data_IF_469820745750
#
_entry.id   IF_469820745750
#
_cell.length_a   1.000
_cell.length_b   1.000
_cell.length_c   1.000
_cell.angle_alpha   90.00
_cell.angle_beta   90.00
_cell.angle_gamma   90.00
#
_symmetry.space_group_name_H-M   'P 1'
#
loop_
_entity.id
_entity.type
_entity.pdbx_description
1 polymer ?
#
# COMPACT_ATOMS: atom_id res chain seq x y z
N UNK A 1 10.03 14.21 -13.84
CA UNK A 1 9.69 15.08 -13.35
C UNK A 1 10.52 15.59 -11.78
N UNK A 2 11.00 16.16 -11.45
CA UNK A 2 12.49 16.27 -10.10
C UNK A 2 11.12 16.49 -9.01
N UNK A 3 11.10 16.03 -7.80
CA UNK A 3 10.38 16.22 -6.33
C UNK A 3 11.49 15.85 -5.58
N UNK A 4 11.36 17.40 -4.90
CA UNK A 4 12.14 17.78 -3.68
C UNK A 4 11.39 17.77 -2.81
N UNK A 5 11.93 16.80 -1.48
CA UNK A 5 11.48 17.33 -0.06
C UNK A 5 12.30 18.02 0.74
N UNK A 6 11.35 18.07 1.69
CA UNK A 6 11.66 18.96 3.44
C UNK A 6 12.48 17.71 4.13
N UNK A 7 13.54 17.64 4.86
CA UNK A 7 14.30 16.76 5.63
C UNK A 7 13.00 15.77 6.90
N UNK A 8 12.64 14.81 6.20
CA UNK A 8 11.64 13.50 6.47
C UNK A 8 12.00 13.51 7.74
N UNK A 9 10.93 13.26 8.86
CA UNK A 9 10.90 13.26 9.94
C UNK A 9 10.12 11.61 10.46
N UNK A 10 10.58 11.13 11.19
CA UNK A 10 10.12 9.81 11.57
C UNK A 10 10.05 9.51 13.53
N UNK A 11 8.88 8.98 13.55
CA UNK A 11 8.91 8.01 15.28
C UNK A 11 9.00 6.67 15.03
N UNK A 12 9.38 5.86 16.13
CA UNK A 12 8.64 4.57 16.43
C UNK A 12 9.11 4.55 17.63
N UNK A 13 7.20 4.19 18.39
CA UNK A 13 7.13 4.00 19.69
C UNK A 13 6.83 2.70 19.87
N UNK A 14 7.08 2.30 21.18
CA UNK A 14 6.85 0.49 21.79
C UNK A 14 5.74 0.42 21.88
N UNK A 15 4.77 1.49 22.31
CA UNK A 15 3.53 1.15 22.72
C UNK A 15 3.15 0.42 24.39
N UNK A 16 2.50 -0.46 24.06
CA UNK A 16 2.47 -1.04 25.08
C UNK A 16 3.08 -2.70 24.80
N UNK A 17 3.13 -3.23 23.85
CA UNK A 17 3.91 -4.02 23.42
C UNK A 17 5.57 -4.02 24.72
N UNK A 18 6.07 -5.59 24.77
CA UNK A 18 7.40 -5.41 25.42
C UNK A 18 8.48 -5.21 24.29
N UNK A 19 8.56 -5.30 23.01
CA UNK A 19 9.42 -4.93 22.36
C UNK A 19 8.52 -4.87 21.16
N UNK A 20 9.69 -3.55 20.47
CA UNK A 20 9.45 -3.20 18.89
C UNK A 20 9.80 -3.90 18.20
N UNK A 21 8.73 -4.21 17.59
CA UNK A 21 8.76 -5.33 16.23
C UNK A 21 8.92 -4.72 14.79
N UNK A 22 7.71 -3.29 14.78
CA UNK A 22 8.65 -2.18 13.91
C UNK A 22 9.69 -1.88 13.35
N UNK A 23 10.03 -1.89 12.19
CA UNK A 23 11.40 -1.33 11.13
C UNK A 23 11.09 -0.12 10.55
N UNK A 24 11.68 0.40 10.38
CA UNK A 24 12.11 2.06 9.37
C UNK A 24 13.12 1.69 8.83
N UNK A 25 13.36 2.69 7.04
CA UNK A 25 14.35 2.00 6.34
C UNK A 25 13.96 3.62 5.69
N UNK A 26 14.80 4.75 5.50
CA UNK A 26 15.81 4.42 6.17
C UNK A 26 15.77 4.28 7.92
N UNK A 27 16.36 4.02 8.70
CA UNK A 27 16.58 4.07 10.24
C UNK A 27 16.09 5.90 10.84
N UNK A 28 15.80 5.62 12.23
CA UNK A 28 15.61 7.13 12.69
C UNK A 28 17.01 7.90 12.94
N UNK A 29 16.85 9.14 12.25
CA UNK A 29 17.94 9.98 11.86
C UNK A 29 18.77 10.06 10.92
N UNK A 30 18.78 9.09 9.98
CA UNK A 30 19.38 8.53 9.09
C UNK A 30 18.90 9.46 7.66
N UNK A 31 17.78 9.78 7.60
CA UNK A 31 16.92 10.42 6.37
C UNK A 31 17.49 12.21 6.60
N UNK A 32 17.45 12.31 4.65
CA UNK A 32 17.91 13.56 4.60
C UNK A 32 17.13 14.35 3.27
N UNK A 33 17.06 15.64 3.22
CA UNK A 33 16.45 15.71 1.67
C UNK A 33 16.51 15.04 0.75
N UNK A 34 18.07 14.36 0.83
CA UNK A 34 18.12 13.45 -0.66
C UNK A 34 17.45 12.18 -0.62
N UNK A 35 17.31 11.99 0.31
CA UNK A 35 16.89 10.40 0.52
C UNK A 35 15.63 10.53 0.11
N UNK A 36 15.40 9.00 -1.11
CA UNK A 36 14.52 8.70 -2.42
C UNK A 36 13.69 7.79 -2.02
N UNK A 37 14.21 6.94 -0.64
CA UNK A 37 13.19 5.58 -0.55
C UNK A 37 13.00 5.55 0.81
N UNK A 38 11.91 5.41 1.43
CA UNK A 38 11.18 5.21 2.37
C UNK A 38 10.34 3.70 2.98
N UNK A 39 10.39 3.46 3.97
CA UNK A 39 9.79 2.05 4.38
C UNK A 39 8.92 2.16 5.82
N UNK A 40 8.02 1.41 6.16
CA UNK A 40 7.60 0.91 7.16
C UNK A 40 6.95 -0.69 6.96
N UNK A 41 8.01 -1.15 8.28
CA UNK A 41 7.60 -2.42 8.44
C UNK A 41 6.99 -3.35 9.58
N UNK A 42 5.94 -3.40 9.92
CA UNK A 42 5.55 -4.38 10.83
C UNK A 42 5.84 -5.52 11.09
N UNK A 43 5.98 -6.05 12.07
CA UNK A 43 6.59 -7.05 12.55
C UNK A 43 6.00 -7.92 12.89
N UNK A 44 5.51 -8.97 12.95
CA UNK A 44 4.47 -9.98 12.91
C UNK A 44 4.57 -11.70 13.94
N UNK A 45 4.38 -12.24 14.70
CA UNK A 45 5.26 -12.97 15.30
C UNK A 45 4.81 -13.77 16.65
N UNK A 46 5.13 -14.77 16.79
CA UNK A 46 4.67 -15.06 18.49
C UNK A 46 6.28 -15.55 19.18
N UNK A 47 6.59 -14.67 20.02
CA UNK A 47 7.62 -14.98 21.12
C UNK A 47 9.24 -14.68 20.19
N UNK A 48 9.18 -12.93 20.05
CA UNK A 48 10.52 -13.42 19.86
C UNK A 48 11.15 -12.70 18.26
N UNK A 49 10.41 -12.76 17.03
CA UNK A 49 10.90 -12.94 15.90
C UNK A 49 10.49 -12.07 14.97
N UNK A 50 9.27 -11.03 15.31
CA UNK A 50 8.86 -10.44 14.74
C UNK A 50 9.53 -8.99 14.16
N UNK A 51 10.32 -8.10 15.21
CA UNK A 51 11.52 -7.86 14.61
C UNK A 51 12.71 -7.88 14.03
N UNK A 52 12.80 -9.50 13.75
CA UNK A 52 14.15 -10.09 12.97
C UNK A 52 13.53 -9.93 11.82
N UNK A 53 11.81 -10.25 11.02
CA UNK A 53 11.18 -10.42 9.96
C UNK A 53 11.31 -8.71 9.61
N UNK A 54 10.80 -7.74 10.17
CA UNK A 54 10.79 -6.42 9.97
C UNK A 54 12.02 -6.24 9.58
N UNK A 55 12.85 -6.09 10.52
CA UNK A 55 14.22 -5.30 10.19
C UNK A 55 15.04 -6.30 8.96
N UNK A 56 15.51 -7.59 8.75
CA UNK A 56 15.48 -8.33 7.73
C UNK A 56 14.75 -7.23 6.30
N UNK A 57 13.73 -7.18 6.23
CA UNK A 57 13.12 -6.64 5.09
C UNK A 57 12.99 -4.98 4.97
N UNK A 58 13.04 -4.65 6.05
CA UNK A 58 13.75 -2.91 5.76
C UNK A 58 15.08 -2.49 5.37
N UNK A 59 16.09 -3.80 5.96
CA UNK A 59 17.60 -3.24 5.95
C UNK A 59 17.74 -3.84 4.52
N UNK A 60 17.27 -5.13 4.04
CA UNK A 60 17.45 -5.69 2.76
C UNK A 60 17.06 -5.21 1.44
N UNK A 61 15.71 -4.95 1.51
CA UNK A 61 15.17 -3.79 0.93
C UNK A 61 15.68 -2.72 0.73
N UNK A 62 15.04 -2.09 1.83
CA UNK A 62 15.77 -0.47 1.76
C UNK A 62 17.27 -0.28 1.27
N UNK A 63 18.71 -1.16 1.40
CA UNK A 63 19.39 -0.85 0.99
C UNK A 63 19.75 -1.46 -0.41
N UNK A 64 18.82 -1.90 -1.11
CA UNK A 64 19.30 -2.38 -2.45
C UNK A 64 18.08 -1.64 -3.41
N UNK A 65 17.66 -0.89 -3.16
CA UNK A 65 16.57 -0.51 -3.83
C UNK A 65 16.90 1.42 -4.11
N UNK A 66 17.54 1.78 -2.64
CA UNK A 66 18.06 2.98 -2.49
C UNK A 66 19.73 3.02 -3.41
N UNK A 67 19.91 2.07 -3.61
CA UNK A 67 21.51 1.98 -4.21
C UNK A 67 20.96 2.36 -5.78
N UNK A 68 19.82 1.76 -6.42
CA UNK A 68 19.23 2.18 -7.55
C UNK A 68 19.43 3.67 -7.91
N UNK A 69 20.23 3.95 -9.04
CA UNK A 69 20.17 5.14 -9.56
C UNK A 69 18.48 5.83 -10.07
N UNK A 70 18.73 7.21 -9.90
CA UNK A 70 17.12 8.33 -9.83
C UNK A 70 16.70 7.69 -11.32
N UNK A 71 15.74 7.29 -11.54
CA UNK A 71 14.69 6.41 -12.76
C UNK A 71 13.40 6.46 -12.57
N UNK A 72 12.43 5.83 -13.59
CA UNK A 72 11.53 5.83 -13.65
C UNK A 72 10.90 5.16 -12.52
N UNK A 73 9.36 4.98 -12.14
CA UNK A 73 8.35 4.17 -11.39
C UNK A 73 8.41 2.61 -11.90
N UNK A 74 8.82 2.06 -13.15
CA UNK A 74 9.03 1.29 -13.44
C UNK A 74 10.38 0.30 -13.72
N UNK A 75 11.41 1.07 -13.50
CA UNK A 75 12.53 0.87 -13.29
C UNK A 75 12.78 0.64 -11.61
N UNK A 76 12.10 1.35 -11.00
CA UNK A 76 12.50 1.24 -9.28
C UNK A 76 11.54 -0.02 -8.62
N UNK A 77 10.16 -0.25 -9.90
CA UNK A 77 9.57 -1.28 -9.83
C UNK A 77 10.02 -2.49 -9.68
N UNK A 78 10.68 -3.10 -10.55
CA UNK A 78 11.86 -4.14 -11.27
C UNK A 78 12.45 -4.54 -9.75
N UNK A 79 13.59 -3.02 -9.41
CA UNK A 79 14.04 -2.86 -8.76
C UNK A 79 13.71 -3.40 -7.30
N UNK A 80 12.46 -3.23 -6.98
CA UNK A 80 11.75 -3.79 -5.96
C UNK A 80 11.45 -4.89 -5.57
N UNK A 81 11.35 -5.49 -6.89
CA UNK A 81 10.72 -7.28 -7.40
C UNK A 81 12.06 -7.80 -7.52
N UNK A 82 12.98 -7.38 -7.41
CA UNK A 82 14.52 -7.92 -7.19
C UNK A 82 14.60 -8.53 -5.65
N UNK A 83 14.92 -7.15 -5.39
CA UNK A 83 15.11 -6.90 -3.98
C UNK A 83 13.97 -7.80 -2.78
N UNK A 84 12.62 -7.70 -3.38
CA UNK A 84 12.05 -8.49 -2.47
C UNK A 84 12.28 -10.27 -2.78
N UNK A 85 12.69 -10.56 -3.74
CA UNK A 85 13.32 -11.99 -3.77
C UNK A 85 14.54 -12.67 -3.11
N UNK A 86 15.72 -11.43 -3.54
CA UNK A 86 16.58 -10.99 -2.42
C UNK A 86 16.44 -11.87 -0.72
N UNK A 87 15.02 -10.82 -0.56
CA UNK A 87 14.59 -10.83 1.12
C UNK A 87 14.34 -11.60 1.21
N UNK A 88 13.42 -12.30 0.59
CA UNK A 88 12.93 -13.75 0.64
C UNK A 88 14.14 -14.70 1.27
N UNK A 89 14.85 -14.76 0.01
CA UNK A 89 16.58 -16.34 0.33
C UNK A 89 16.93 -15.61 1.61
N UNK A 90 17.20 -14.70 2.38
CA UNK A 90 17.32 -13.71 3.33
C UNK A 90 16.37 -14.47 4.69
N UNK A 91 15.57 -14.17 4.50
CA UNK A 91 14.63 -14.36 5.51
C UNK A 91 14.61 -16.09 5.93
N UNK A 92 14.74 -16.75 4.94
CA UNK A 92 14.22 -18.61 4.48
C UNK A 92 15.88 -19.00 5.35
N UNK A 93 17.03 -18.00 5.33
CA UNK A 93 18.16 -18.74 6.04
C UNK A 93 17.95 -18.02 7.36
N UNK A 94 17.19 -17.15 7.98
CA UNK A 94 17.28 -16.43 9.28
C UNK A 94 16.29 -17.18 10.20
N UNK A 95 15.28 -17.83 9.53
CA UNK A 95 13.91 -18.30 10.36
C UNK A 95 14.73 -20.25 10.71
N UNK A 96 15.21 -20.26 11.48
CA UNK A 96 15.48 -21.73 11.89
C UNK A 96 15.01 -22.01 12.62
N UNK A 97 13.35 -21.87 12.79
CA UNK A 97 12.22 -22.82 13.79
C UNK A 97 11.39 -23.39 13.19
N UNK A 98 11.38 -24.53 13.99
CA UNK A 98 10.51 -25.59 13.50
C UNK A 98 8.64 -25.39 13.86
N UNK A 99 8.76 -23.77 14.20
CA UNK A 99 7.33 -23.21 14.74
C UNK A 99 6.56 -22.97 13.55
N UNK A 100 4.73 -23.58 14.89
CA UNK A 100 3.92 -23.22 13.30
C UNK A 100 3.26 -22.34 12.87
N UNK A 101 4.30 -21.44 13.88
CA UNK A 101 4.11 -19.48 13.81
C UNK A 101 5.28 -19.38 13.07
N UNK A 102 5.37 -18.39 11.99
CA UNK A 102 6.42 -18.24 11.07
C UNK A 102 6.06 -16.80 11.68
N UNK A 103 7.56 -16.63 11.75
CA UNK A 103 8.04 -14.41 11.57
C UNK A 103 7.74 -14.18 9.96
N UNK A 104 7.14 -13.05 10.81
CA UNK A 104 6.37 -12.43 9.25
C UNK A 104 6.57 -10.90 9.20
N UNK A 105 6.22 -9.85 8.77
CA UNK A 105 6.31 -8.74 8.52
C UNK A 105 5.14 -8.17 7.52
N UNK A 106 4.74 -7.03 7.57
CA UNK A 106 4.10 -6.19 6.42
C UNK A 106 5.14 -5.46 5.40
N UNK A 107 4.70 -4.97 4.90
CA UNK A 107 5.66 -3.35 4.21
C UNK A 107 5.10 -2.38 3.47
N UNK A 108 5.89 -1.01 3.79
CA UNK A 108 4.86 -0.16 3.06
C UNK A 108 6.26 0.29 2.55
N UNK A 109 6.27 0.90 1.12
CA UNK A 109 7.16 1.14 0.47
C UNK A 109 6.67 2.60 -0.24
N UNK A 110 7.75 3.42 -0.59
CA UNK A 110 7.51 4.81 -0.97
C UNK A 110 8.72 5.32 -2.01
N UNK A 111 8.85 4.94 -3.40
CA UNK A 111 10.17 5.93 -3.84
C UNK A 111 9.96 7.20 -4.58
N UNK A 112 10.92 8.27 -4.51
CA UNK A 112 11.11 8.91 -5.47
C UNK A 112 10.99 9.24 -6.89
N UNK A 113 10.37 8.94 -7.74
CA UNK A 113 11.16 8.46 -9.38
C UNK A 113 11.03 9.52 -10.12
N UNK A 114 11.24 9.43 -11.66
CA UNK A 114 11.47 10.66 -12.24
C UNK A 114 9.77 10.88 -13.15
N UNK A 115 9.27 10.01 -13.14
CA UNK A 115 7.60 10.06 -13.67
C UNK A 115 6.60 10.39 -12.02
N UNK A 116 6.77 10.46 -11.32
CA UNK A 116 5.81 10.30 -10.17
C UNK A 116 6.74 9.57 -8.81
N UNK A 117 5.82 9.22 -7.43
CA UNK A 117 5.73 8.64 -6.65
C UNK A 117 5.44 7.22 -6.73
N UNK A 118 6.17 6.47 -6.45
CA UNK A 118 5.90 4.56 -6.68
C UNK A 118 5.75 4.54 -5.15
N UNK A 119 4.36 3.99 -4.78
CA UNK A 119 4.00 3.50 -3.39
C UNK A 119 3.84 1.99 -3.82
N UNK A 120 4.39 0.98 -3.24
CA UNK A 120 4.19 -0.34 -2.84
C UNK A 120 3.48 -0.84 -1.15
N UNK A 121 2.89 -1.78 -1.27
CA UNK A 121 2.82 -2.26 -0.19
C UNK A 121 2.17 -3.97 -0.08
N UNK A 122 2.52 -4.49 1.64
CA UNK A 122 2.27 -5.66 1.84
C UNK A 122 1.65 -5.92 3.20
N UNK A 123 0.19 -6.11 3.38
CA UNK A 123 0.08 -6.22 4.66
C UNK A 123 -1.00 -5.05 4.72
N UNK A 124 -1.22 -4.32 6.44
CA UNK A 124 -2.16 -3.73 6.58
C UNK A 124 -1.35 -2.03 7.01
N UNK A 125 -0.19 -2.18 6.90
CA UNK A 125 0.03 -1.13 6.98
C UNK A 125 0.31 -0.09 5.88
N UNK A 126 0.05 1.26 6.13
CA UNK A 126 -0.22 2.52 5.07
C UNK A 126 0.69 3.45 4.70
N UNK A 127 0.34 3.82 3.71
CA UNK A 127 1.06 4.66 2.75
C UNK A 127 -0.15 5.71 2.04
N UNK A 128 -0.48 7.02 2.95
CA UNK A 128 -1.21 8.14 2.34
C UNK A 128 -0.69 9.31 1.69
N UNK A 129 -0.95 9.91 0.68
CA UNK A 129 -0.47 11.34 0.41
C UNK A 129 -1.56 11.95 0.43
N UNK A 130 -1.56 13.38 1.53
CA UNK A 130 -2.20 14.54 2.10
C UNK A 130 -2.10 15.73 1.50
N UNK A 131 -3.14 16.23 0.94
CA UNK A 131 -2.66 17.64 0.38
C UNK A 131 -3.39 18.38 1.81
N UNK A 132 -2.56 19.36 2.16
CA UNK A 132 -3.38 20.10 3.24
C UNK A 132 -4.86 20.94 3.02
N UNK A 133 -4.80 21.22 1.77
CA UNK A 133 -6.46 21.94 1.55
C UNK A 133 -7.62 21.09 0.72
N UNK A 134 -7.38 19.62 0.70
CA UNK A 134 -8.08 18.71 0.27
C UNK A 134 -8.11 17.16 1.11
N UNK A 135 -7.16 17.29 1.98
CA UNK A 135 -7.55 15.76 3.26
C UNK A 135 -6.65 15.19 2.13
N UNK A 136 -7.01 13.84 2.56
CA UNK A 136 -6.39 12.60 2.11
C UNK A 136 -6.56 12.51 0.60
N UNK A 137 -5.99 12.59 -0.22
CA UNK A 137 -6.36 12.38 -1.77
C UNK A 137 -5.51 11.20 -2.38
N UNK A 138 -5.14 10.15 -2.16
CA UNK A 138 -4.30 8.94 -1.50
C UNK A 138 -4.32 8.16 -0.49
N UNK A 139 -5.18 6.61 -0.53
CA UNK A 139 -4.70 6.10 0.56
C UNK A 139 -4.33 4.30 0.46
N UNK A 140 -3.39 3.58 0.95
CA UNK A 140 -3.60 2.72 0.46
C UNK A 140 -4.15 1.56 0.60
N UNK A 141 -4.80 -0.05 -0.05
CA UNK A 141 -6.29 -0.82 0.91
C UNK A 141 -5.45 -1.74 1.48
N UNK A 142 -5.59 -1.80 2.87
CA UNK A 142 -5.28 -3.07 3.00
C UNK A 142 -5.23 -4.49 2.63
N UNK A 143 -4.70 -5.34 2.68
CA UNK A 143 -4.52 -6.80 2.69
C UNK A 143 -5.26 -7.30 3.69
N UNK A 144 -6.56 -7.38 3.73
CA UNK A 144 -6.79 -7.60 4.89
C UNK A 144 -8.21 -8.64 4.73
N UNK A 145 -8.79 -9.83 5.09
CA UNK A 145 -9.74 -10.51 5.55
C UNK A 145 -11.35 -9.73 4.72
N UNK A 146 -11.29 -8.70 5.48
CA UNK A 146 -12.58 -7.87 5.26
C UNK A 146 -12.24 -6.81 4.17
N UNK A 147 -11.26 -6.43 3.88
CA UNK A 147 -11.29 -5.87 2.34
C UNK A 147 -11.00 -6.86 1.52
N UNK A 148 -10.97 -7.97 1.28
CA UNK A 148 -11.25 -9.01 0.09
C UNK A 148 -12.57 -9.60 0.46
N UNK A 149 -13.27 -9.63 1.29
CA UNK A 149 -14.46 -10.13 1.65
C UNK A 149 -15.55 -8.89 0.74
N UNK A 150 -15.39 -7.42 1.39
CA UNK A 150 -15.76 -6.48 0.47
C UNK A 150 -15.59 -6.35 -1.09
N UNK A 151 -14.12 -6.47 -1.34
CA UNK A 151 -14.10 -6.61 -2.72
C UNK A 151 -14.83 -7.67 -4.05
N UNK A 152 -15.16 -8.95 -2.95
CA UNK A 152 -16.27 -10.13 -3.77
C UNK A 152 -17.96 -9.51 -3.14
N UNK A 153 -17.89 -8.82 -2.85
CA UNK A 153 -19.31 -8.24 -2.38
C UNK A 153 -19.97 -9.09 -1.25
N UNK A 154 -19.28 -10.28 -0.38
CA UNK A 154 -19.90 -10.21 0.26
C UNK A 154 -20.10 -9.60 1.55
N UNK A 155 -19.06 -8.43 2.08
CA UNK A 155 -19.51 -7.62 2.90
C UNK A 155 -19.57 -6.06 2.54
N UNK A 156 -20.44 -4.94 3.30
CA UNK A 156 -20.80 -3.51 2.49
C UNK A 156 -19.08 -2.84 3.37
N UNK A 157 -18.78 -1.79 2.90
CA UNK A 157 -17.60 -1.41 3.72
C UNK A 157 -18.18 -0.76 5.18
N UNK A 158 -19.42 -0.50 5.35
CA UNK A 158 -20.33 -0.61 6.65
C UNK A 158 -19.69 -1.78 7.83
N UNK A 159 -20.61 -2.66 7.08
CA UNK A 159 -20.14 -4.33 7.78
C UNK A 159 -18.74 -4.41 7.71
N UNK A 160 -17.82 -4.19 7.29
CA UNK A 160 -16.51 -4.46 7.42
C UNK A 160 -16.00 -3.66 8.35
N UNK A 161 -16.19 -2.51 9.21
CA UNK A 161 -15.88 -1.92 10.21
C UNK A 161 -16.37 -2.21 11.73
N UNK A 162 -16.90 -3.26 11.56
CA UNK A 162 -17.57 -4.01 12.66
C UNK A 162 -17.32 -5.41 12.60
N UNK A 163 -16.73 -6.25 11.74
CA UNK A 163 -16.74 -7.14 11.35
C UNK A 163 -15.79 -8.17 12.66
N UNK A 164 -16.30 -9.12 12.83
CA UNK A 164 -14.93 -9.93 14.36
C UNK A 164 -13.86 -10.12 13.98
N UNK A 165 -13.02 -10.19 12.66
CA UNK A 165 -12.21 -10.71 12.32
C UNK A 165 -11.78 -9.59 11.28
N UNK A 166 -12.08 -7.91 11.72
CA UNK A 166 -11.23 -7.35 10.85
C UNK A 166 -9.93 -7.24 10.49
N UNK A 167 -8.99 -7.59 11.85
CA UNK A 167 -7.49 -7.34 11.83
C UNK A 167 -6.91 -8.32 11.33
N UNK A 168 -7.66 -9.56 10.23
CA UNK A 168 -6.55 -10.58 10.01
C UNK A 168 -6.31 -10.27 8.76
N UNK A 169 -4.94 -9.86 8.33
CA UNK A 169 -4.22 -9.98 7.30
C UNK A 169 -4.18 -11.37 6.78
N UNK A 170 -4.12 -10.52 5.19
CA UNK A 170 -4.43 -11.69 4.18
C UNK A 170 -3.12 -11.69 3.48
N UNK A 171 -2.15 -10.80 3.69
CA UNK A 171 -0.66 -11.15 2.90
C UNK A 171 0.10 -10.58 3.43
N UNK A 172 1.40 -11.53 3.74
CA UNK A 172 2.30 -10.90 4.90
C UNK A 172 4.02 -11.58 4.19
N UNK A 173 4.92 -10.74 4.00
CA UNK A 173 6.02 -11.50 3.79
C UNK A 173 6.97 -12.57 5.21
N UNK A 174 6.80 -13.62 4.73
CA UNK A 174 7.16 -14.89 5.66
C UNK A 174 8.20 -15.60 5.23
N UNK A 175 8.93 -16.30 5.99
CA UNK A 175 10.00 -16.96 5.44
C UNK A 175 9.29 -18.72 4.99
N UNK A 176 10.07 -19.11 3.87
CA UNK A 176 9.42 -20.61 3.25
C UNK A 176 7.99 -20.46 2.95
N UNK A 177 7.70 -19.25 2.03
CA UNK A 177 6.18 -19.18 1.96
C UNK A 177 6.41 -20.09 0.22
N UNK A 178 5.71 -20.93 0.03
CA UNK A 178 5.43 -21.82 -1.59
C UNK A 178 5.29 -20.76 -2.49
N UNK A 179 4.36 -19.99 -2.36
CA UNK A 179 4.01 -18.64 -3.12
C UNK A 179 4.43 -17.19 -2.36
N UNK A 180 5.30 -16.69 -2.48
CA UNK A 180 6.01 -15.27 -1.96
C UNK A 180 5.07 -14.34 -2.07
N UNK A 181 4.44 -13.65 -1.45
CA UNK A 181 3.34 -12.20 -1.18
C UNK A 181 3.53 -11.51 -2.52
N UNK A 182 2.59 -11.19 -2.81
CA UNK A 182 2.61 -9.80 -4.14
C UNK A 182 2.36 -8.68 -3.42
N UNK A 183 3.19 -8.09 -3.99
CA UNK A 183 2.92 -6.60 -3.46
C UNK A 183 2.11 -5.63 -4.58
N UNK A 184 1.15 -4.94 -4.04
CA UNK A 184 -0.11 -3.89 -4.63
C UNK A 184 1.07 -2.60 -4.78
N UNK A 185 0.98 -1.86 -6.27
CA UNK A 185 1.91 -1.15 -6.76
C UNK A 185 1.01 0.23 -7.14
N UNK A 186 1.14 1.14 -6.93
CA UNK A 186 0.39 2.42 -7.49
C UNK A 186 1.57 3.30 -7.55
N UNK A 187 1.69 3.90 -8.73
CA UNK A 187 2.44 5.41 -9.11
C UNK A 187 1.23 6.63 -9.31
N UNK A 188 1.75 7.60 -8.06
CA UNK A 188 0.92 8.82 -7.60
C UNK A 188 1.81 10.08 -8.90
N UNK A 189 0.94 10.21 -10.20
CA UNK A 189 1.84 11.28 -11.06
C UNK A 189 1.17 12.39 -10.49
N UNK A 190 0.06 12.88 -10.06
CA UNK A 190 -0.12 14.12 -9.20
C UNK A 190 0.02 14.37 -8.00
N UNK A 191 1.31 15.08 -8.19
CA UNK A 191 2.45 15.20 -6.77
C UNK A 191 2.63 16.94 -7.18
N UNK A 192 2.65 17.80 -5.96
CA UNK A 192 2.53 18.85 -5.66
C UNK A 192 3.15 19.24 -4.92
N UNK A 193 4.00 20.87 -4.38
CA UNK A 193 4.23 21.07 -3.41
C UNK A 193 3.37 21.52 -2.59
N UNK A 194 3.97 21.50 -1.19
CA UNK A 194 2.99 21.46 -0.16
C UNK A 194 2.54 19.85 0.16
N UNK A 195 2.61 18.97 -0.92
CA UNK A 195 1.65 17.70 -0.17
C UNK A 195 2.74 16.38 0.56
N UNK A 196 1.76 16.24 1.49
CA UNK A 196 2.42 15.29 2.79
C UNK A 196 2.72 13.57 2.24
N UNK A 197 3.08 12.98 2.23
CA UNK A 197 3.54 11.59 2.16
C UNK A 197 4.30 10.94 3.97
N UNK A 198 2.77 10.16 3.84
CA UNK A 198 2.80 9.64 5.21
C UNK A 198 2.87 7.51 5.09
N UNK A 199 3.82 7.17 5.83
CA UNK A 199 3.83 5.41 5.72
C UNK A 199 3.68 5.51 7.80
N UNK A 200 2.77 4.77 8.16
CA UNK A 200 2.29 3.99 9.16
C UNK A 200 2.41 2.86 9.38
N UNK A 201 2.54 1.85 10.72
CA UNK A 201 2.10 0.62 11.12
C UNK A 201 0.86 0.68 11.36
N UNK A 202 -0.09 0.07 11.76
CA UNK A 202 -1.02 0.06 11.48
C UNK A 202 -1.85 -0.05 13.14
N UNK A 203 -0.66 0.57 14.42
CA UNK A 203 -0.54 0.28 15.60
C UNK A 203 -0.68 2.56 15.86
N UNK A 204 -0.63 3.08 14.85
CA UNK A 204 -1.27 4.52 14.12
C UNK A 204 -2.67 4.58 14.33
N UNK A 205 -2.47 4.10 12.92
CA UNK A 205 -4.01 4.07 13.03
C UNK A 205 -5.04 3.77 13.56
N UNK A 206 -4.23 2.57 14.48
CA UNK A 206 -5.77 1.66 15.61
C UNK A 206 -6.75 2.44 16.43
N UNK A 207 -5.90 4.29 16.85
CA UNK A 207 -6.85 4.95 17.28
C UNK A 207 -6.92 6.37 16.38
N UNK A 208 -6.23 6.71 15.64
CA UNK A 208 -5.74 8.35 15.26
C UNK A 208 -6.36 8.17 13.75
N UNK A 209 -7.21 7.00 13.15
CA UNK A 209 -7.37 7.17 11.55
C UNK A 209 -8.44 8.46 11.25
N UNK A 210 -9.59 8.18 12.31
CA UNK A 210 -10.23 9.77 12.11
C UNK A 210 -9.73 11.08 12.08
N UNK A 211 -8.48 10.93 12.75
CA UNK A 211 -7.61 12.61 13.40
C UNK A 211 -6.97 12.76 12.35
N UNK A 212 -5.97 12.16 12.06
CA UNK A 212 -4.95 11.95 11.15
C UNK A 212 -4.31 12.61 10.24
N UNK A 213 -5.88 13.14 9.40
CA UNK A 213 -6.03 14.41 8.40
C UNK A 213 -5.52 15.53 9.07
N UNK A 214 -6.58 15.83 10.24
CA UNK A 214 -6.33 16.89 10.89
C UNK A 214 -5.14 17.37 11.28
N UNK A 215 -4.27 16.15 12.34
CA UNK A 215 -2.87 16.25 12.48
C UNK A 215 -2.03 16.78 11.79
N UNK A 216 -1.90 16.01 10.49
CA UNK A 216 -1.07 15.85 9.62
C UNK A 216 -1.01 17.45 9.34
N UNK A 217 -1.93 18.00 8.97
CA UNK A 217 -2.28 19.39 8.19
C UNK A 217 -1.87 20.09 9.07
N UNK A 218 -1.88 20.61 10.27
CA UNK A 218 -1.55 21.70 11.29
C UNK A 218 -0.56 22.22 10.97
N UNK A 219 -0.95 24.04 11.29
CA UNK A 219 0.05 24.64 10.67
C UNK A 219 1.26 24.72 12.00
N UNK A 220 1.82 23.69 11.75
CA UNK A 220 3.41 23.23 12.63
C UNK A 220 4.17 23.01 11.40
N UNK A 221 5.63 23.17 11.99
CA UNK A 221 6.77 22.29 11.58
C UNK A 221 6.50 20.56 11.74
N UNK A 222 7.18 19.83 10.37
CA UNK A 222 6.60 18.48 10.30
C UNK A 222 6.99 17.76 12.17
N UNK A 223 8.15 17.79 12.24
CA UNK A 223 8.62 17.37 13.59
C UNK A 223 7.61 17.41 14.45
N UNK A 224 6.74 18.97 14.90
CA UNK A 224 5.84 19.15 15.72
C UNK A 224 4.31 18.15 15.32
N UNK A 225 4.16 18.17 14.50
CA UNK A 225 2.84 17.34 13.74
C UNK A 225 3.30 16.13 14.14
N UNK A 226 4.34 15.30 13.95
CA UNK A 226 4.75 13.53 14.46
C UNK A 226 4.73 13.39 15.90
N UNK A 227 5.62 14.59 16.47
CA UNK A 227 5.57 14.67 18.21
C UNK A 227 3.88 14.86 18.74
N UNK A 228 3.03 15.72 18.06
CA UNK A 228 1.75 15.67 18.47
C UNK A 228 0.69 14.42 18.04
N UNK A 229 1.10 13.11 17.16
CA UNK A 229 0.99 12.24 16.41
C UNK A 229 1.49 11.50 17.53
N UNK A 230 2.30 11.24 17.98
CA UNK A 230 3.38 10.51 18.80
C UNK A 230 2.53 10.18 20.23
N UNK A 231 2.28 11.46 20.79
CA UNK A 231 1.87 12.45 21.75
C UNK A 231 0.06 11.69 21.78
N UNK A 232 -0.57 11.91 20.72
CA UNK A 232 -2.08 11.21 20.58
C UNK A 232 -2.32 9.88 20.95
N UNK A 233 -1.26 9.04 20.02
CA UNK A 233 -0.81 7.84 20.20
C UNK A 233 -1.01 7.08 21.48
N UNK A 234 -0.29 7.74 22.11
CA UNK A 234 0.41 7.85 23.48
C UNK A 234 -0.95 7.76 24.59
N UNK A 235 -1.40 8.75 24.52
CA UNK A 235 -2.35 9.44 25.32
C UNK A 235 -3.57 8.65 25.00
N UNK A 236 -4.39 8.28 23.91
CA UNK A 236 -5.84 7.21 23.30
C UNK A 236 -5.07 5.62 23.64
N UNK A 237 -4.36 5.38 24.53
CA UNK A 237 -3.90 4.29 24.76
C UNK A 237 -3.51 2.96 23.99
N UNK A 238 -2.69 3.54 22.70
CA UNK A 238 -2.37 2.19 21.54
C UNK A 238 -1.48 0.99 22.19
N UNK A 239 -2.46 0.34 21.83
CA UNK A 239 -1.49 -1.20 22.38
C UNK A 239 -0.77 -1.34 21.69
N UNK A 240 -0.40 -1.16 20.08
CA UNK A 240 0.53 -1.60 19.25
C UNK A 240 1.84 -1.16 19.28
N UNK A 241 2.93 -1.79 18.50
CA UNK A 241 3.98 -0.93 18.92
C UNK A 241 3.54 0.54 17.24
N UNK A 242 3.91 1.29 17.11
CA UNK A 242 3.45 2.68 16.32
C UNK A 242 4.62 3.27 15.54
N UNK A 243 5.02 3.15 14.51
CA UNK A 243 5.89 3.81 13.79
C UNK A 243 5.08 4.33 12.61
N UNK A 244 6.21 5.69 11.91
CA UNK A 244 5.66 6.43 10.91
C UNK A 244 6.96 7.42 10.32
N UNK A 245 6.83 7.49 9.40
CA UNK A 245 7.29 8.29 8.40
C UNK A 245 6.30 9.27 8.38
N UNK A 246 6.66 10.83 8.06
CA UNK A 246 6.34 12.06 7.40
C UNK A 246 7.48 12.42 6.55
N UNK A 247 6.99 12.96 5.07
CA UNK A 247 7.67 13.41 4.52
C UNK A 247 7.06 14.66 3.63
N UNK A 248 8.11 15.58 3.24
CA UNK A 248 6.58 17.24 2.67
C UNK A 248 7.06 17.30 1.71
N UNK A 249 6.51 17.63 0.32
CA UNK A 249 7.39 17.81 -0.90
C UNK A 249 7.36 19.53 -0.99
N UNK A 250 8.97 19.74 -0.86
CA UNK A 250 9.10 21.24 -1.47
C UNK A 250 8.99 21.76 -2.71
N UNK A 251 9.48 21.33 -3.82
CA UNK A 251 9.13 21.76 -5.12
C UNK A 251 9.12 20.41 -6.25
N UNK A 252 8.21 20.56 -6.93
CA UNK A 252 8.20 19.57 -8.20
C UNK A 252 8.31 20.99 -9.29
N UNK A 253 9.51 19.96 -10.12
CA UNK A 253 10.21 20.35 -11.49
C UNK A 253 9.97 19.57 -12.19
N UNK A 254 9.48 20.42 -13.64
CA UNK A 254 9.34 19.21 -15.21
C UNK A 254 8.00 18.84 -15.13
N UNK A 255 7.16 18.94 -14.19
CA UNK A 255 5.57 18.00 -14.66
C UNK A 255 5.57 19.31 -16.32
N UNK A 256 4.96 19.10 -17.16
CA UNK A 256 5.03 19.27 -18.53
C UNK A 256 3.67 20.34 -17.97
N UNK A 257 3.55 21.35 -18.56
CA UNK A 257 2.75 22.31 -18.37
C UNK A 257 1.92 22.27 -19.87
N UNK A 258 0.97 21.45 -20.39
CA UNK A 258 0.60 20.95 -21.19
C UNK A 258 -0.89 20.79 -21.18
N UNK A 259 -1.31 21.39 -19.85
CA UNK A 259 -3.03 21.06 -19.67
C UNK A 259 -3.73 22.41 -19.74
N UNK A 260 -3.15 23.23 -19.72
CA UNK A 260 -3.97 24.88 -19.31
C UNK A 260 -4.09 25.91 -20.74
N UNK A 261 -3.61 25.27 -21.57
CA UNK A 261 -3.53 26.19 -23.43
C UNK A 261 -4.34 25.96 -23.93
N UNK A 262 -6.02 25.27 -23.85
CA UNK A 262 -6.85 25.67 -24.78
C UNK A 262 -8.12 25.47 -24.50
N UNK A 263 -8.37 26.90 -24.00
CA UNK A 263 -9.55 27.36 -23.65
C UNK A 263 -9.48 29.04 -23.96
N UNK A 264 -9.19 29.64 -25.03
CA UNK A 264 -9.42 31.22 -25.92
C UNK A 264 -9.04 31.03 -27.49
N UNK A 265 -10.46 31.00 -27.81
CA UNK A 265 -9.79 31.59 -29.15
C UNK A 265 -10.47 30.64 -30.25
N UNK A 266 -11.32 30.48 -31.17
CA UNK A 266 -12.09 31.01 -32.06
C UNK A 266 -13.64 31.10 -32.19
N UNK A 267 -14.50 31.70 -32.08
CA UNK A 267 -15.82 32.01 -32.51
C UNK A 267 -15.95 32.48 -34.22
N UNK A 268 -16.02 31.43 -34.88
CA UNK A 268 -16.51 31.69 -36.09
C UNK A 268 -17.78 30.05 -36.97
N UNK A 269 -18.95 30.92 -37.33
CA UNK A 269 -19.93 30.05 -38.06
C UNK A 269 -19.07 29.53 -39.40
N UNK A 270 -19.80 28.20 -39.21
CA UNK A 270 -20.40 28.20 -40.35
C UNK A 270 -21.72 26.95 -40.47
N UNK A 271 -23.14 27.21 -40.87
CA UNK A 271 -23.98 25.81 -41.08
C UNK A 271 -23.83 25.39 -41.90
N UNK A 272 -24.38 23.47 -42.01
CA UNK A 272 -24.83 23.48 -42.68
C UNK A 272 -25.28 21.72 -41.91
N UNK A 273 -26.63 21.39 -42.13
CA UNK A 273 -26.93 20.43 -41.71
C UNK A 273 -27.18 18.75 -42.69
N UNK A 274 -27.81 17.69 -41.94
CA UNK A 274 -26.89 16.81 -41.49
C UNK A 274 -27.28 15.60 -42.43
N UNK A 275 -26.83 14.53 -41.84
CA UNK A 275 -27.12 12.98 -42.25
C UNK A 275 -26.63 12.19 -41.39
N UNK A 276 -27.76 11.94 -40.48
CA UNK A 276 -27.95 10.19 -39.74
C UNK A 276 -26.62 8.85 -40.24
N UNK A 277 -26.03 7.97 -39.41
CA UNK A 277 -25.55 7.22 -39.47
C UNK A 277 -25.57 6.44 -38.04
N UNK A 278 -26.55 5.88 -38.23
CA UNK A 278 -26.82 4.02 -37.23
C UNK A 278 -25.72 3.97 -35.98
N UNK A 279 -26.06 3.94 -34.88
CA UNK A 279 -25.91 2.83 -33.77
C UNK A 279 -25.36 1.52 -33.97
N UNK A 280 -24.17 1.19 -33.99
CA UNK A 280 -23.57 -0.47 -34.33
C UNK A 280 -23.63 -0.81 -32.50
N UNK A 281 -24.84 -1.49 -32.18
CA UNK A 281 -24.65 -2.14 -31.67
C UNK A 281 -23.44 -3.45 -31.00
N UNK A 282 -22.40 -3.07 -30.65
CA UNK A 282 -21.18 -4.57 -30.15
C UNK A 282 -22.17 -5.33 -29.47
N UNK A 283 -22.30 -6.31 -30.05
CA UNK A 283 -22.84 -7.81 -29.33
C UNK A 283 -21.49 -7.99 -28.51
N UNK A 284 -21.80 -8.57 -26.86
CA UNK A 284 -20.81 -9.30 -26.16
C UNK A 284 -20.81 -10.55 -26.45
N UNK A 285 -19.31 -11.58 -26.46
CA UNK A 285 -19.15 -12.80 -27.29
C UNK A 285 -20.52 -13.73 -26.53
N UNK A 286 -20.71 -14.65 -26.88
CA UNK A 286 -21.34 -15.67 -26.42
C UNK A 286 -20.96 -16.90 -25.61
N UNK A 287 -19.30 -17.29 -25.74
CA UNK A 287 -19.41 -17.77 -25.01
C UNK A 287 -18.93 -18.00 -23.71
N UNK A 288 -19.60 -17.04 -22.39
CA UNK A 288 -19.48 -17.02 -21.75
C UNK A 288 -21.06 -18.14 -21.24
N UNK A 289 -21.64 -18.08 -21.97
CA UNK A 289 -22.95 -18.61 -21.51
C UNK A 289 -22.87 -20.19 -21.39
N UNK A 290 -22.12 -20.65 -22.60
CA UNK A 290 -21.43 -22.11 -23.02
C UNK A 290 -20.52 -22.49 -21.74
N UNK A 291 -19.93 -21.99 -21.58
CA UNK A 291 -19.17 -22.64 -19.92
C UNK A 291 -19.86 -22.56 -19.13
N UNK A 292 -20.75 -21.56 -18.55
CA UNK A 292 -21.47 -21.98 -17.52
C UNK A 292 -22.50 -23.66 -17.50
N UNK A 293 -22.85 -23.66 -19.17
CA UNK A 293 -24.01 -24.91 -19.43
C UNK A 293 -23.30 -25.57 -18.91
N UNK A 294 -21.65 -25.94 -19.70
CA UNK A 294 -20.99 -26.88 -19.64
C UNK A 294 -20.55 -27.23 -18.11
N UNK A 295 -20.66 -26.64 -17.25
CA UNK A 295 -20.04 -26.64 -15.80
C UNK A 295 -21.29 -27.57 -14.86
N UNK A 296 -22.62 -26.55 -15.57
CA UNK A 296 -23.35 -27.35 -15.00
C UNK A 296 -24.21 -28.84 -15.22
N UNK A 297 -23.82 -29.51 -16.62
CA UNK A 297 -23.75 -30.60 -17.05
C UNK A 297 -22.87 -31.20 -15.95
N UNK A 298 -21.80 -30.88 -16.27
CA UNK A 298 -20.89 -31.94 -15.36
C UNK A 298 -20.81 -32.15 -13.98
N UNK A 299 -21.54 -31.25 -13.34
CA UNK A 299 -21.76 -31.02 -11.85
C UNK A 299 -22.74 -32.07 -11.92
N UNK A 300 -23.99 -32.21 -13.15
CA UNK A 300 -25.35 -33.11 -12.67
C UNK A 300 -25.03 -34.66 -13.03
N UNK A 301 -23.75 -34.67 -13.77
CA UNK A 301 -22.90 -35.65 -14.40
C UNK A 301 -22.34 -36.74 -12.75
N UNK A 302 -21.38 -35.72 -12.00
CA UNK A 302 -21.01 -35.88 -11.03
C UNK A 302 -21.89 -36.67 -9.94
N UNK A 303 -23.00 -35.87 -9.83
CA UNK A 303 -24.16 -35.78 -8.25
C UNK A 303 -25.04 -37.73 -9.50
N UNK A 304 -25.03 -38.10 -10.52
CA UNK A 304 -25.67 -39.05 -10.59
C UNK A 304 -24.49 -40.33 -11.00
N UNK A 305 -23.21 -40.04 -11.00
CA UNK A 305 -21.94 -40.98 -10.72
C UNK A 305 -22.20 -41.59 -8.89
N UNK A 306 -22.17 -40.31 -8.12
CA UNK A 306 -22.10 -40.87 -6.68
C UNK A 306 -23.88 -41.40 -6.67
N UNK A 307 -25.05 -40.74 -7.38
CA UNK A 307 -26.00 -41.60 -6.45
C UNK A 307 -25.83 -43.15 -7.10
N UNK A 308 -25.35 -43.57 -8.27
CA UNK A 308 -25.17 -44.74 -8.44
C UNK A 308 -24.35 -45.64 -8.07
N UNK A 309 -23.25 -45.13 -7.46
CA UNK A 309 -22.37 -45.69 -6.08
C UNK A 309 -23.02 -46.13 -4.90
N UNK A 310 -24.09 -45.40 -4.54
CA UNK A 310 -24.53 -45.63 -3.42
C UNK A 310 -25.60 -46.51 -3.16
N UNK A 311 -25.77 -47.07 -4.49
CA UNK A 311 -26.81 -48.37 -4.60
C UNK A 311 -26.62 -49.75 -5.27
N UNK A 312 -24.95 -49.84 -5.18
CA UNK A 312 -24.20 -50.94 -5.41
C UNK A 312 -23.21 -51.08 -4.45
#
# INVERSE_FOLDING_TARGET
MRITIASPRCYAAVGKKENQEDSLFPLKGNATADTRVFMVCDGMGGHENGEVASACVAETMGRLTAQQPLGTSSEMQNAFEKALQETYQQLDLLDKSDSIRKMGTTLTFLALCTDGVLVAHIGDSRVYQVRPEQGVVFQTRDHSLVNDLVAIGELTEEQAKTYPHRNIITRAIQPHQELPAKATFKVLTDVRKGDLFFLCSDGVIEKLEDDLCQILTEKLPLEKRLENLEQEALQRDTRDNNSAYLIEVTEVSGASMEAEIQSDSTTQQDETNPKAVDTDKKSRPNWLRWFFLLLTILALALAAFFMMKEKG
#
